data_IF_632919174995
#
_entry.id   IF_632919174995
#
_cell.length_a   1.000
_cell.length_b   1.000
_cell.length_c   1.000
_cell.angle_alpha   90.00
_cell.angle_beta   90.00
_cell.angle_gamma   90.00
#
_symmetry.space_group_name_H-M   'P 1'
#
loop_
_entity.id
_entity.type
_entity.pdbx_description
1 polymer ?
#
# COMPACT_ATOMS: atom_id res chain seq x y z
N UNK A 1 -12.52 -2.13 -10.91
CA UNK A 1 -11.32 -2.28 -10.84
C UNK A 1 -10.63 -3.35 -10.30
N UNK A 2 -10.65 -3.55 -8.60
CA UNK A 2 -10.09 -4.45 -8.27
C UNK A 2 -10.72 -5.70 -8.37
N UNK A 3 -12.29 -5.97 -8.68
CA UNK A 3 -12.61 -6.83 -9.17
C UNK A 3 -12.73 -7.49 -10.79
N UNK A 4 -12.16 -6.75 -11.24
CA UNK A 4 -11.53 -7.13 -12.82
C UNK A 4 -10.40 -8.10 -12.89
N UNK A 5 -10.57 -9.23 -13.75
CA UNK A 5 -9.28 -9.47 -14.14
C UNK A 5 -8.10 -9.19 -13.98
N UNK A 6 -6.86 -9.40 -13.83
CA UNK A 6 -5.52 -9.07 -13.49
C UNK A 6 -4.55 -8.46 -14.59
N UNK A 7 -4.91 -9.07 -15.73
CA UNK A 7 -4.94 -8.34 -17.24
C UNK A 7 -5.70 -6.79 -17.32
N UNK A 8 -6.87 -6.41 -17.01
CA UNK A 8 -7.83 -5.30 -16.87
C UNK A 8 -7.53 -4.56 -15.53
N UNK A 9 -6.03 -5.19 -14.61
CA UNK A 9 -5.08 -4.18 -14.17
C UNK A 9 -5.97 -4.73 -12.53
N UNK A 10 -6.90 -5.68 -12.38
CA UNK A 10 -7.04 -6.54 -10.90
C UNK A 10 -6.15 -6.15 -9.60
N UNK A 11 -4.83 -6.76 -10.45
CA UNK A 11 -3.81 -6.77 -9.79
C UNK A 11 -2.81 -5.88 -9.52
N UNK A 12 -3.35 -4.64 -9.73
CA UNK A 12 -2.51 -3.30 -9.81
C UNK A 12 -1.92 -2.96 -8.58
N UNK A 13 -1.27 -3.09 -8.04
CA UNK A 13 -0.69 -2.75 -6.38
C UNK A 13 -0.89 -0.94 -6.42
N UNK A 14 -2.43 -0.82 -5.51
CA UNK A 14 -2.68 0.41 -5.00
C UNK A 14 -2.44 1.14 -3.29
N UNK A 15 -2.65 2.36 -3.14
CA UNK A 15 -2.41 3.16 -1.70
C UNK A 15 -3.98 3.84 -1.91
N UNK A 16 -4.07 3.43 -0.29
CA UNK A 16 -5.51 4.25 -0.26
C UNK A 16 -4.94 5.81 0.50
N UNK A 17 -5.48 7.12 -0.07
CA UNK A 17 -5.11 8.21 0.57
C UNK A 17 -6.43 8.80 1.46
N UNK A 18 -6.36 8.90 2.18
CA UNK A 18 -7.58 9.52 3.32
C UNK A 18 -7.31 10.76 3.65
N UNK A 19 -8.27 11.76 3.69
CA UNK A 19 -8.56 13.31 4.05
C UNK A 19 -8.54 12.87 5.63
N UNK A 20 -7.61 13.94 5.72
CA UNK A 20 -7.43 14.81 7.07
C UNK A 20 -7.62 13.49 8.25
N UNK A 21 -7.08 13.07 9.09
CA UNK A 21 -6.60 12.55 10.21
C UNK A 21 -6.44 10.90 9.81
N UNK A 22 -6.87 9.80 11.01
CA UNK A 22 -6.64 8.53 10.98
C UNK A 22 -7.87 8.05 9.82
N UNK A 23 -7.91 8.32 9.05
CA UNK A 23 -8.71 7.53 8.13
C UNK A 23 -8.50 5.84 8.69
N UNK A 24 -10.25 5.02 8.07
CA UNK A 24 -10.43 3.65 8.46
C UNK A 24 -9.66 2.73 7.72
N UNK A 25 -8.13 2.47 8.63
CA UNK A 25 -7.10 1.52 8.16
C UNK A 25 -7.75 0.51 7.73
N UNK A 26 -8.42 -0.20 8.66
CA UNK A 26 -9.19 -1.48 8.31
C UNK A 26 -10.04 -1.67 7.48
N UNK A 27 -10.60 -0.21 7.38
CA UNK A 27 -11.61 -0.55 6.22
C UNK A 27 -10.74 -0.56 4.23
N UNK A 28 -9.75 0.39 4.80
CA UNK A 28 -8.91 0.55 3.36
C UNK A 28 -8.23 -0.74 3.09
N UNK A 29 -7.77 -1.70 3.97
CA UNK A 29 -6.98 -2.76 4.10
C UNK A 29 -7.96 -3.89 3.62
N UNK A 30 -9.07 -3.94 4.16
CA UNK A 30 -10.42 -5.02 3.46
C UNK A 30 -11.02 -4.78 2.26
N UNK A 31 -10.76 -3.21 1.97
CA UNK A 31 -11.18 -3.09 0.27
C UNK A 31 -10.08 -3.41 -0.89
N UNK A 32 -8.92 -4.56 -0.26
CA UNK A 32 -7.93 -5.05 -1.11
C UNK A 32 -6.66 -3.52 -1.49
N UNK A 33 -6.72 -2.29 -0.60
CA UNK A 33 -5.52 -1.67 -0.83
C UNK A 33 -4.19 -2.18 0.02
N UNK A 34 -2.82 -1.92 -0.38
CA UNK A 34 -1.95 -2.43 0.34
C UNK A 34 -1.41 -1.67 1.29
N UNK A 35 -1.03 -0.27 1.14
CA UNK A 35 -1.02 0.75 2.05
C UNK A 35 -2.40 1.81 2.48
N UNK A 36 -2.38 2.73 3.26
CA UNK A 36 -2.98 3.53 3.94
C UNK A 36 -2.21 4.42 3.94
N UNK A 37 -2.27 5.84 3.52
CA UNK A 37 -1.65 7.03 3.62
C UNK A 37 -2.82 8.12 4.07
N UNK A 38 -2.40 9.17 5.58
CA UNK A 38 -3.22 10.19 5.64
C UNK A 38 -2.00 11.77 4.62
N UNK A 39 -3.70 12.26 4.52
CA UNK A 39 -3.68 13.48 4.18
C UNK A 39 -3.07 14.81 5.52
N UNK A 40 -2.22 15.20 5.74
CA UNK A 40 -1.23 15.85 4.12
C UNK A 40 0.00 14.43 3.92
N UNK A 41 0.16 14.03 2.73
CA UNK A 41 0.90 13.30 2.53
C UNK A 41 2.14 14.09 1.97
N UNK A 42 3.38 13.55 2.53
CA UNK A 42 4.53 14.29 2.35
C UNK A 42 5.06 13.96 0.96
N UNK A 43 5.52 14.99 -0.08
CA UNK A 43 6.15 14.05 -1.23
C UNK A 43 6.87 13.23 -1.43
N UNK A 44 7.72 12.83 0.12
CA UNK A 44 9.09 11.45 -0.09
C UNK A 44 8.32 10.58 0.39
N UNK A 45 7.22 10.50 1.49
CA UNK A 45 6.51 9.44 1.98
C UNK A 45 5.60 8.86 0.77
N UNK A 46 5.12 9.61 -0.41
CA UNK A 46 4.68 9.34 -1.53
C UNK A 46 5.32 8.11 -2.48
N UNK A 47 6.41 8.80 -2.62
CA UNK A 47 7.84 8.14 -3.18
C UNK A 47 8.08 7.06 -2.75
N UNK A 48 8.67 7.09 -1.61
CA UNK A 48 8.41 5.88 -0.66
C UNK A 48 7.34 4.52 -0.94
N UNK A 49 6.08 5.15 -0.78
CA UNK A 49 5.11 4.07 -0.75
C UNK A 49 4.75 3.86 -2.11
N UNK A 50 5.21 4.32 -3.52
CA UNK A 50 5.27 3.65 -4.53
C UNK A 50 5.66 3.27 -4.95
N UNK A 51 7.32 3.32 -4.67
CA UNK A 51 8.29 2.28 -4.46
C UNK A 51 8.10 1.10 -3.66
N UNK A 52 7.85 1.26 -2.56
CA UNK A 52 7.25 0.07 -1.42
C UNK A 52 6.44 -1.36 -3.05
N UNK A 53 5.40 -0.54 -3.10
CA UNK A 53 4.35 -1.18 -4.09
C UNK A 53 4.72 -1.83 -5.11
N UNK A 54 5.77 -1.07 -6.31
CA UNK A 54 6.48 -1.24 -7.29
C UNK A 54 7.34 -2.00 -7.05
N UNK A 55 7.55 -3.23 -5.23
CA UNK A 55 7.93 -4.05 -4.93
C UNK A 55 9.61 -3.72 -5.38
N UNK A 56 10.48 -2.68 -5.68
CA UNK A 56 11.51 -1.68 -5.39
C UNK A 56 12.23 -1.77 -4.29
N UNK A 57 11.61 -1.76 -3.23
CA UNK A 57 12.09 -2.07 -1.99
C UNK A 57 11.97 -3.20 -1.77
N UNK A 58 13.58 -3.58 -1.36
CA UNK A 58 13.38 -4.74 -0.50
C UNK A 58 12.67 -5.21 0.58
N UNK A 59 12.04 -5.96 0.78
CA UNK A 59 10.69 -6.21 2.07
C UNK A 59 11.61 -7.09 2.37
N UNK A 60 11.89 -6.94 4.00
CA UNK A 60 12.49 -7.46 4.67
C UNK A 60 11.49 -8.81 4.84
N UNK A 61 12.14 -10.09 3.77
CA UNK A 61 11.50 -11.35 3.79
C UNK A 61 10.98 -11.89 5.88
N UNK A 62 9.81 -11.92 5.47
CA UNK A 62 9.59 -12.44 6.72
C UNK A 62 10.53 -13.42 7.35
N UNK A 63 11.55 -14.13 6.70
CA UNK A 63 12.21 -14.95 7.49
C UNK A 63 13.70 -14.09 8.19
N UNK A 64 13.39 -12.87 7.83
CA UNK A 64 14.50 -12.19 8.95
C UNK A 64 13.75 -11.55 10.57
N UNK A 65 12.57 -12.10 10.89
CA UNK A 65 11.68 -11.81 11.88
C UNK A 65 11.77 -12.65 13.04
N UNK A 66 12.46 -14.09 12.47
CA UNK A 66 12.61 -15.46 12.56
C UNK A 66 13.97 -15.31 13.93
N UNK A 67 15.04 -14.87 13.29
CA UNK A 67 16.53 -14.60 13.77
C UNK A 67 16.91 -13.91 14.96
N UNK A 68 15.38 -13.74 15.89
CA UNK A 68 16.43 -13.03 16.97
C UNK A 68 15.27 -13.85 18.40
#
# INVERSE_FOLDING_TARGET
IRALPAEEGGATPAAALAAFGAGDRTRALLSGFQLQLAKPVRPAELVAAAASLAGRTRQPTEAQAARA
#
